data_IF_013583571036
#
_entry.id   IF_013583571036
#
_cell.length_a   1.000
_cell.length_b   1.000
_cell.length_c   1.000
_cell.angle_alpha   90.00
_cell.angle_beta   90.00
_cell.angle_gamma   90.00
#
_symmetry.space_group_name_H-M   'P 1'
#
loop_
_entity.id
_entity.type
_entity.pdbx_description
1 polymer ?
#
# COMPACT_ATOMS: atom_id res chain seq x y z
N UNK A 1 42.83 3.13 -22.19
CA UNK A 1 41.30 2.84 -22.79
C UNK A 1 40.41 2.03 -22.86
N UNK A 2 41.30 0.28 -22.89
CA UNK A 2 40.37 -0.78 -23.21
C UNK A 2 39.96 -1.29 -21.78
N UNK A 3 40.90 -0.73 -20.44
CA UNK A 3 40.01 -1.36 -19.26
C UNK A 3 38.91 -0.33 -18.86
N UNK A 4 39.14 0.89 -19.17
CA UNK A 4 37.88 1.75 -19.46
C UNK A 4 36.67 1.33 -19.86
N UNK A 5 36.67 1.07 -20.91
CA UNK A 5 35.62 0.14 -21.71
C UNK A 5 35.29 -1.13 -20.97
N UNK A 6 36.14 -1.78 -20.62
CA UNK A 6 35.77 -3.38 -20.02
C UNK A 6 34.75 -2.86 -18.84
N UNK A 7 35.24 -2.02 -17.80
CA UNK A 7 34.56 -1.79 -16.46
C UNK A 7 33.27 -0.67 -16.79
N UNK A 8 32.97 -0.12 -17.96
CA UNK A 8 31.97 0.09 -17.94
C UNK A 8 31.01 -0.73 -18.68
N UNK A 9 31.78 -1.84 -19.33
CA UNK A 9 30.58 -2.86 -20.01
C UNK A 9 30.58 -4.17 -18.85
N UNK A 10 31.10 -3.66 -17.77
CA UNK A 10 30.42 -4.88 -16.25
C UNK A 10 29.62 -4.02 -15.75
N UNK A 11 29.73 -2.70 -15.50
CA UNK A 11 28.92 -1.87 -14.63
C UNK A 11 27.60 -1.40 -15.85
N UNK A 12 27.44 -1.78 -16.85
CA UNK A 12 26.56 -1.60 -17.61
C UNK A 12 25.75 -3.21 -17.34
N UNK A 13 26.57 -3.88 -17.64
CA UNK A 13 26.11 -5.56 -17.61
C UNK A 13 25.10 -5.75 -16.14
N UNK A 14 26.06 -5.65 -14.83
CA UNK A 14 25.40 -5.52 -13.62
C UNK A 14 24.60 -4.35 -13.63
N UNK A 15 24.28 -3.73 -13.93
CA UNK A 15 23.37 -2.57 -14.04
C UNK A 15 21.93 -3.24 -14.42
N UNK A 16 22.50 -3.81 -15.53
CA UNK A 16 20.73 -4.31 -16.71
C UNK A 16 20.09 -5.76 -15.99
N UNK A 17 20.99 -6.77 -14.99
CA UNK A 17 20.84 -7.86 -14.22
C UNK A 17 19.99 -7.29 -13.39
N UNK A 18 20.50 -6.33 -12.72
CA UNK A 18 20.18 -5.84 -11.67
C UNK A 18 18.70 -5.25 -11.13
N UNK A 19 18.10 -4.22 -12.41
CA UNK A 19 16.98 -3.48 -13.00
C UNK A 19 16.38 -4.39 -13.60
N UNK A 20 16.70 -5.32 -15.05
CA UNK A 20 16.12 -5.76 -15.81
C UNK A 20 15.38 -4.77 -16.67
N UNK A 21 15.39 -3.72 -16.78
CA UNK A 21 15.12 -3.16 -17.55
C UNK A 21 14.97 -3.01 -19.08
N UNK A 22 15.50 -3.96 -19.34
CA UNK A 22 14.94 -4.73 -21.04
C UNK A 22 13.95 -5.40 -20.99
N UNK A 23 13.48 -6.50 -19.55
CA UNK A 23 12.46 -7.17 -20.14
C UNK A 23 11.00 -6.33 -20.46
N UNK A 24 10.05 -6.79 -21.30
CA UNK A 24 9.08 -6.40 -21.59
C UNK A 24 8.16 -6.18 -20.20
N UNK A 25 7.30 -5.22 -20.51
CA UNK A 25 6.00 -4.79 -19.43
C UNK A 25 4.81 -5.72 -18.85
N UNK A 26 4.49 -5.95 -17.93
CA UNK A 26 3.62 -6.65 -17.77
C UNK A 26 2.55 -5.88 -18.41
N UNK A 27 1.21 -6.65 -18.98
CA UNK A 27 0.15 -5.90 -20.08
C UNK A 27 -0.20 -5.14 -18.57
N UNK A 28 -0.71 -3.83 -19.66
CA UNK A 28 -0.96 -2.49 -18.95
C UNK A 28 -2.65 -2.47 -18.59
N UNK A 29 -3.01 -3.45 -19.46
CA UNK A 29 -4.79 -4.04 -19.22
C UNK A 29 -4.80 -4.42 -17.63
N UNK A 30 -3.61 -4.94 -17.20
CA UNK A 30 -3.89 -5.57 -15.79
C UNK A 30 -3.22 -4.59 -14.92
N UNK A 31 -4.04 -3.90 -13.88
CA UNK A 31 -4.53 -2.82 -12.68
C UNK A 31 -2.92 -3.05 -11.98
N UNK A 32 -2.38 -2.03 -11.22
CA UNK A 32 -1.47 -1.89 -10.43
C UNK A 32 -2.01 -1.64 -8.55
N UNK A 33 -1.56 -2.39 -8.36
CA UNK A 33 -1.92 -2.12 -6.72
C UNK A 33 -0.68 -1.52 -5.81
N UNK A 34 -0.51 -0.20 -5.73
CA UNK A 34 0.94 -0.26 -4.96
C UNK A 34 0.48 0.29 -3.47
N UNK A 35 1.26 -0.33 -2.52
CA UNK A 35 1.35 -0.25 -1.03
C UNK A 35 3.07 0.57 -1.00
N UNK A 36 1.84 1.45 0.04
CA UNK A 36 2.80 3.11 0.50
C UNK A 36 1.94 2.46 2.29
N UNK A 37 3.11 3.30 2.91
CA UNK A 37 2.55 3.45 4.32
C UNK A 37 3.08 5.51 4.97
N UNK A 38 4.09 5.42 4.78
CA UNK A 38 4.19 6.98 5.54
C UNK A 38 4.62 7.96 4.47
N UNK A 39 3.97 8.99 4.03
CA UNK A 39 4.77 9.61 3.22
C UNK A 39 5.04 11.23 4.04
N UNK A 40 6.64 11.40 4.62
CA UNK A 40 7.67 11.97 5.57
C UNK A 40 9.05 12.00 5.04
N UNK A 41 9.89 12.41 5.79
CA UNK A 41 11.52 12.53 5.57
C UNK A 41 11.36 11.35 6.42
N UNK A 42 13.38 11.22 6.04
CA UNK A 42 13.55 9.94 6.88
C UNK A 42 14.31 10.72 8.03
N UNK A 43 14.01 9.78 8.71
CA UNK A 43 14.82 10.23 10.69
C UNK A 43 16.23 9.29 10.40
N UNK A 44 16.66 10.35 10.64
CA UNK A 44 18.28 9.63 10.95
C UNK A 44 18.77 8.72 11.60
N UNK A 45 19.13 7.54 11.77
CA UNK A 45 19.19 6.27 12.57
C UNK A 45 17.84 5.94 12.90
N UNK A 46 17.19 6.06 12.28
CA UNK A 46 15.44 5.11 12.40
C UNK A 46 15.49 3.80 11.31
N UNK A 47 14.94 2.97 11.86
CA UNK A 47 15.07 1.36 11.19
C UNK A 47 14.25 1.21 10.21
N UNK A 48 12.85 2.27 10.60
CA UNK A 48 11.74 2.07 9.21
C UNK A 48 11.63 2.99 8.25
N UNK A 49 12.76 3.88 8.18
CA UNK A 49 13.29 4.70 6.88
C UNK A 49 12.06 3.90 5.81
N UNK A 50 12.37 2.93 5.45
CA UNK A 50 12.15 1.82 4.10
C UNK A 50 10.36 2.32 4.15
N UNK A 51 9.62 2.48 5.12
CA UNK A 51 8.25 2.87 5.12
C UNK A 51 7.83 4.65 4.73
N UNK A 52 9.38 5.53 4.92
CA UNK A 52 8.85 6.36 4.56
C UNK A 52 9.19 7.06 3.26
N UNK A 53 8.43 7.65 2.30
CA UNK A 53 8.41 7.77 1.16
C UNK A 53 8.44 9.56 1.32
N UNK A 54 9.57 10.02 1.12
CA UNK A 54 9.73 11.44 1.02
C UNK A 54 8.46 12.54 0.48
N UNK A 55 7.92 13.34 1.28
CA UNK A 55 6.99 13.96 -0.26
C UNK A 55 7.55 14.31 -1.36
N UNK A 56 8.35 15.04 -1.44
CA UNK A 56 9.16 15.33 -2.85
C UNK A 56 9.34 14.14 -3.97
N UNK A 57 9.72 13.28 -3.25
CA UNK A 57 9.61 11.77 -4.31
C UNK A 57 8.07 10.98 -4.46
N UNK A 58 7.64 11.36 -3.34
CA UNK A 58 6.22 11.08 -3.57
C UNK A 58 5.43 11.61 -5.01
N UNK A 59 5.41 13.44 -4.59
CA UNK A 59 5.12 14.91 -6.15
C UNK A 59 5.61 13.79 -6.92
N UNK A 60 7.14 13.37 -7.73
CA UNK A 60 7.57 13.39 -8.84
C UNK A 60 6.95 11.64 -9.10
N UNK A 61 6.66 11.11 -7.75
CA UNK A 61 6.00 10.10 -8.63
C UNK A 61 4.35 9.62 -9.23
N UNK A 62 3.87 10.65 -8.39
CA UNK A 62 2.37 10.94 -8.57
C UNK A 62 2.14 11.88 -9.96
N UNK A 63 2.89 12.82 -9.99
CA UNK A 63 3.20 13.59 -11.50
C UNK A 63 3.38 12.31 -12.58
N UNK A 64 4.55 11.90 -12.53
CA UNK A 64 5.17 11.27 -13.54
C UNK A 64 3.83 10.09 -14.09
N UNK A 65 3.16 9.55 -12.88
CA UNK A 65 2.03 8.05 -13.51
C UNK A 65 0.52 9.50 -14.20
N UNK A 66 0.34 10.46 -13.33
CA UNK A 66 -0.48 11.45 -14.29
C UNK A 66 -0.36 11.78 -15.57
N UNK A 67 1.55 12.12 -15.45
CA UNK A 67 1.83 12.40 -17.08
C UNK A 67 1.98 11.38 -18.36
N UNK A 68 2.08 10.18 -17.31
CA UNK A 68 1.93 8.98 -18.54
C UNK A 68 0.20 8.48 -18.91
N UNK A 69 -0.93 9.22 -17.83
CA UNK A 69 -1.71 9.04 -18.53
C UNK A 69 -2.58 7.50 -17.68
N UNK A 70 -1.87 7.74 -16.26
CA UNK A 70 -2.24 6.54 -15.16
C UNK A 70 -3.62 6.87 -14.91
N UNK A 71 -5.05 6.18 -14.92
CA UNK A 71 -5.92 6.57 -14.22
C UNK A 71 -5.53 5.62 -12.69
N UNK A 72 -6.55 6.83 -11.55
CA UNK A 72 -6.10 6.79 -10.37
C UNK A 72 -7.68 6.41 -9.99
N UNK A 73 -7.65 5.24 -9.29
CA UNK A 73 -8.94 4.36 -8.52
C UNK A 73 -8.89 4.12 -7.34
N UNK A 74 -9.97 4.14 -6.44
CA UNK A 74 -10.12 3.44 -5.13
C UNK A 74 -9.86 1.95 -5.36
N UNK A 75 -9.85 1.34 -4.55
CA UNK A 75 -9.76 -0.51 -4.35
C UNK A 75 -11.74 -0.71 -4.75
N UNK A 76 -12.17 -0.17 -3.94
CA UNK A 76 -13.65 -0.28 -4.65
C UNK A 76 -13.51 0.01 -5.98
N UNK A 77 -13.43 1.26 -6.57
CA UNK A 77 -13.77 1.19 -7.94
C UNK A 77 -13.26 0.47 -9.01
N UNK A 78 -11.91 -0.02 -8.10
CA UNK A 78 -11.18 -1.22 -9.05
C UNK A 78 -11.92 -2.64 -9.00
N UNK A 79 -12.12 -2.65 -7.85
CA UNK A 79 -13.36 -4.26 -7.80
C UNK A 79 -14.73 -4.20 -8.79
N UNK A 80 -15.73 -2.81 -8.42
CA UNK A 80 -16.33 -2.56 -9.49
C UNK A 80 -16.26 -2.66 -10.83
N UNK A 81 -15.06 -2.37 -11.38
CA UNK A 81 -14.64 -1.98 -12.83
C UNK A 81 -13.94 -3.07 -13.45
N UNK A 82 -13.89 -4.05 -12.61
CA UNK A 82 -12.42 -5.14 -12.97
C UNK A 82 -12.67 -5.80 -14.29
N UNK A 83 -11.86 -5.57 -15.26
CA UNK A 83 -11.88 -6.24 -16.32
C UNK A 83 -12.54 -5.09 -17.63
N UNK A 84 -12.82 -4.13 -17.01
CA UNK A 84 -13.36 -3.23 -18.12
C UNK A 84 -12.53 -1.46 -17.68
N UNK A 85 -11.31 -1.52 -16.86
CA UNK A 85 -10.88 -0.58 -16.76
C UNK A 85 -10.12 -0.28 -17.76
N UNK A 86 -9.80 1.06 -17.98
CA UNK A 86 -9.08 1.93 -19.09
C UNK A 86 -7.56 1.02 -18.60
N UNK A 87 -6.46 0.68 -19.74
CA UNK A 87 -4.93 0.89 -19.70
C UNK A 87 -3.96 1.79 -18.48
N UNK A 88 -3.36 1.21 -17.79
CA UNK A 88 -2.64 2.09 -17.01
C UNK A 88 -3.69 2.18 -15.90
N UNK A 89 -4.38 1.56 -15.55
CA UNK A 89 -5.21 1.54 -13.83
C UNK A 89 -3.93 1.08 -12.80
N UNK A 90 -4.15 2.21 -11.85
CA UNK A 90 -3.61 2.36 -10.83
C UNK A 90 -4.25 2.53 -9.29
N UNK A 91 -4.03 1.77 -8.34
CA UNK A 91 -4.87 2.00 -7.10
C UNK A 91 -3.64 2.24 -6.27
N UNK A 92 -3.74 4.20 -6.10
CA UNK A 92 -2.62 3.88 -4.36
C UNK A 92 -3.08 3.53 -3.32
N UNK A 93 -2.37 2.81 -2.27
CA UNK A 93 -3.08 2.18 -1.08
C UNK A 93 -1.87 2.66 -0.06
N UNK A 94 -2.76 2.98 0.98
CA UNK A 94 -1.39 3.50 2.62
C UNK A 94 -2.41 2.67 3.70
N UNK A 95 -1.24 1.81 4.14
CA UNK A 95 -1.63 0.83 5.56
C UNK A 95 -1.33 1.78 6.46
N UNK A 96 -1.79 1.24 7.91
CA UNK A 96 -1.76 1.73 9.15
C UNK A 96 -2.21 3.28 9.77
N UNK A 97 -2.21 3.83 8.57
CA UNK A 97 -3.13 5.40 8.69
C UNK A 97 -2.27 6.92 9.64
N UNK A 98 -1.28 6.55 9.05
CA UNK A 98 -0.58 7.53 9.70
C UNK A 98 -0.88 9.07 9.15
N UNK A 99 -0.93 10.11 10.28
CA UNK A 99 -0.94 11.20 10.17
C UNK A 99 -0.65 11.92 8.88
N UNK A 100 0.76 11.92 8.18
CA UNK A 100 1.00 12.19 6.96
C UNK A 100 0.48 11.88 5.92
N UNK A 101 -0.46 10.73 6.13
CA UNK A 101 -1.08 10.13 5.10
C UNK A 101 -2.18 11.44 4.44
N UNK A 102 -2.41 12.55 5.97
CA UNK A 102 -3.46 13.35 5.47
C UNK A 102 -2.43 14.61 5.40
N UNK A 103 -1.47 15.16 6.22
CA UNK A 103 -0.55 16.25 6.08
C UNK A 103 0.38 16.13 4.63
N UNK A 104 0.61 15.39 4.27
CA UNK A 104 1.88 15.70 3.16
C UNK A 104 1.40 14.57 1.94
N UNK A 105 0.51 13.35 2.06
CA UNK A 105 0.16 12.79 0.79
C UNK A 105 -1.08 13.06 0.21
N UNK A 106 -2.08 13.51 1.03
CA UNK A 106 -3.49 14.13 0.20
C UNK A 106 -3.30 15.45 -0.15
N UNK A 107 -2.70 16.68 0.10
CA UNK A 107 -2.47 17.52 -0.36
C UNK A 107 -1.80 17.21 -2.13
N UNK A 108 -0.86 16.23 -2.56
CA UNK A 108 -0.30 16.03 -3.57
C UNK A 108 -1.09 15.51 -4.01
N UNK A 109 -2.08 14.06 -3.26
CA UNK A 109 -3.13 13.56 -4.72
C UNK A 109 -4.30 14.73 -4.84
N UNK A 110 -4.80 15.49 -3.77
CA UNK A 110 -5.64 16.51 -4.77
C UNK A 110 -5.17 17.50 -5.33
N UNK A 111 -3.54 18.05 -5.89
CA UNK A 111 -3.02 18.78 -6.77
C UNK A 111 -3.29 17.90 -8.11
N UNK A 112 -3.10 16.43 -7.97
CA UNK A 112 -3.28 15.86 -9.66
C UNK A 112 -4.36 14.78 -9.58
N UNK A 113 -5.82 15.30 -8.84
CA UNK A 113 -6.70 14.48 -8.52
C UNK A 113 -6.79 13.08 -9.00
N UNK A 114 -5.73 12.36 -7.79
CA UNK A 114 -5.51 11.24 -7.89
C UNK A 114 -5.81 10.62 -6.37
N UNK A 115 -7.02 9.56 -6.65
CA UNK A 115 -7.79 8.76 -6.06
C UNK A 115 -6.46 8.07 -4.98
N UNK A 116 -7.01 7.12 -3.64
CA UNK A 116 -6.18 6.32 -2.89
C UNK A 116 -7.22 5.99 -1.81
N UNK A 117 -6.89 4.79 -1.43
CA UNK A 117 -7.10 3.84 -0.46
C UNK A 117 -6.45 3.65 0.93
N UNK A 118 -7.01 4.24 2.28
CA UNK A 118 -5.99 4.41 3.38
C UNK A 118 -6.77 3.54 4.25
N UNK A 119 -5.61 1.83 4.77
CA UNK A 119 -6.70 1.05 5.69
C UNK A 119 -5.85 1.72 7.13
N UNK A 120 -7.04 1.82 7.71
CA UNK A 120 -6.63 2.64 9.21
C UNK A 120 -6.83 1.19 9.91
N UNK A 121 -6.01 1.20 10.77
CA UNK A 121 -6.27 0.88 12.30
C UNK A 121 -7.26 1.10 13.52
N UNK A 122 -8.00 0.89 13.87
CA UNK A 122 -9.02 1.01 14.76
C UNK A 122 -8.42 1.42 15.70
N UNK A 123 -8.14 0.55 17.06
CA UNK A 123 -7.60 1.29 18.21
C UNK A 123 -5.85 1.24 17.69
N UNK A 124 -5.39 2.65 17.15
CA UNK A 124 -4.22 3.21 16.37
C UNK A 124 -3.04 3.94 17.34
N UNK A 125 -3.81 4.21 18.45
CA UNK A 125 -3.15 5.56 19.17
C UNK A 125 -2.00 4.95 20.39
N UNK A 126 -1.51 5.24 20.75
CA UNK A 126 -0.50 4.77 21.89
C UNK A 126 -0.01 3.32 21.43
N UNK A 127 0.34 2.73 20.37
CA UNK A 127 0.91 1.42 20.08
C UNK A 127 1.52 1.30 19.26
N UNK A 128 2.65 0.23 19.50
CA UNK A 128 3.83 -0.64 18.92
C UNK A 128 3.59 -1.50 18.27
N UNK A 129 2.90 -1.44 16.98
CA UNK A 129 2.62 -2.60 15.84
C UNK A 129 3.85 -2.91 14.84
N UNK A 130 5.32 -2.80 15.40
CA UNK A 130 6.25 -3.25 14.61
C UNK A 130 6.22 -4.69 14.90
N UNK A 131 6.70 -5.34 13.88
CA UNK A 131 6.83 -6.78 13.37
C UNK A 131 7.42 -7.37 14.12
N UNK A 132 6.90 -8.56 15.00
CA UNK A 132 8.02 -9.44 16.02
C UNK A 132 8.48 -10.36 15.41
N UNK A 133 8.34 -10.68 13.72
CA UNK A 133 9.41 -10.86 13.02
C UNK A 133 11.00 -10.80 13.41
N UNK A 134 11.08 -10.01 13.51
CA UNK A 134 13.03 -9.68 14.30
C UNK A 134 13.30 -9.36 15.46
N UNK A 135 13.81 -9.82 16.03
CA UNK A 135 14.12 -8.74 17.50
C UNK A 135 14.06 -7.11 17.17
N UNK A 136 14.69 -7.12 16.52
CA UNK A 136 14.87 -5.72 15.99
C UNK A 136 14.01 -4.47 15.45
N UNK A 137 12.83 -4.99 14.95
CA UNK A 137 11.69 -4.76 14.99
C UNK A 137 10.64 -3.65 15.92
N UNK A 138 11.25 -4.57 16.89
CA UNK A 138 10.51 -4.62 18.61
C UNK A 138 11.05 -3.05 19.10
N UNK A 139 11.49 -1.84 18.38
CA UNK A 139 12.34 -0.67 18.94
C UNK A 139 10.98 -0.06 19.48
N UNK A 140 9.71 -0.16 19.62
CA UNK A 140 9.36 1.14 19.69
C UNK A 140 8.84 2.39 18.18
N UNK A 141 9.83 2.41 17.63
CA UNK A 141 9.79 3.63 16.73
C UNK A 141 8.46 3.55 16.06
N UNK A 142 7.68 2.53 15.57
CA UNK A 142 6.71 2.84 15.21
C UNK A 142 5.05 3.73 15.95
N UNK A 143 5.58 2.92 17.25
CA UNK A 143 3.99 3.64 18.32
C UNK A 143 4.04 5.47 18.45
N UNK A 144 5.51 5.94 18.41
CA UNK A 144 6.00 7.38 18.33
C UNK A 144 5.26 7.92 16.90
N UNK A 145 5.21 7.31 15.77
CA UNK A 145 4.23 7.71 14.93
C UNK A 145 3.23 8.39 14.81
N UNK A 146 3.03 9.65 14.28
CA UNK A 146 1.62 10.46 14.53
C UNK A 146 0.53 9.01 13.94
N UNK A 147 -0.51 8.64 14.24
CA UNK A 147 -1.89 8.42 13.31
C UNK A 147 -2.99 9.47 13.17
N UNK A 148 -3.77 8.92 12.24
CA UNK A 148 -4.68 10.00 12.07
C UNK A 148 -5.67 9.43 13.13
N UNK A 149 -6.43 10.78 13.81
CA UNK A 149 -7.81 10.67 14.44
C UNK A 149 -8.97 10.56 13.63
N UNK A 150 -10.28 10.49 14.45
CA UNK A 150 -11.30 10.15 14.02
C UNK A 150 -12.14 11.41 12.92
N UNK A 151 -11.89 12.29 13.65
CA UNK A 151 -12.00 13.64 12.52
C UNK A 151 -11.25 13.89 11.43
N UNK A 152 -9.80 13.51 11.11
CA UNK A 152 -8.89 13.40 10.22
C UNK A 152 -9.58 12.35 9.53
N UNK A 153 -9.62 11.03 9.82
CA UNK A 153 -10.40 9.79 8.68
C UNK A 153 -11.74 10.42 8.07
N UNK A 154 -12.50 11.07 9.34
CA UNK A 154 -13.84 11.12 8.48
C UNK A 154 -13.82 12.60 6.90
N UNK A 155 -12.84 13.28 7.71
CA UNK A 155 -12.25 14.59 6.30
C UNK A 155 -11.69 13.71 5.31
N UNK A 156 -10.93 12.79 5.37
CA UNK A 156 -10.21 12.39 4.23
C UNK A 156 -11.42 11.36 3.66
N UNK A 157 -12.11 10.80 4.44
CA UNK A 157 -13.40 10.02 3.59
C UNK A 157 -14.05 11.09 2.84
N UNK A 158 -14.31 12.26 3.34
CA UNK A 158 -15.36 12.82 2.74
C UNK A 158 -14.69 14.13 1.33
N UNK A 159 -13.44 13.81 1.43
CA UNK A 159 -12.68 14.45 -0.06
C UNK A 159 -13.10 14.16 -1.25
N UNK A 160 -13.95 12.70 -1.59
CA UNK A 160 -13.97 12.14 -2.87
C UNK A 160 -13.13 11.52 -3.15
N UNK A 161 -11.64 11.72 -2.79
CA UNK A 161 -10.41 10.98 -3.46
C UNK A 161 -10.21 9.78 -2.63
N UNK A 162 -10.46 9.99 -1.45
CA UNK A 162 -9.52 8.92 -0.29
C UNK A 162 -11.17 8.03 -0.04
N UNK A 163 -10.86 6.97 -0.53
CA UNK A 163 -11.74 5.41 0.31
C UNK A 163 -10.91 5.25 1.65
N UNK A 164 -11.73 5.07 2.86
CA UNK A 164 -10.76 4.03 4.12
C UNK A 164 -11.41 2.65 3.76
N UNK A 165 -10.66 2.00 3.98
CA UNK A 165 -10.64 0.86 4.10
C UNK A 165 -10.40 0.12 5.53
N UNK A 166 -10.12 -0.84 5.99
CA UNK A 166 -10.05 -1.64 7.44
C UNK A 166 -8.84 -2.35 7.38
N UNK A 167 -8.05 -2.24 8.62
CA UNK A 167 -6.47 -2.63 8.67
C UNK A 167 -6.34 -3.38 9.94
N UNK A 168 -7.59 -3.73 10.97
CA UNK A 168 -8.08 -4.62 11.82
C UNK A 168 -8.57 -3.37 13.10
N UNK A 169 -8.91 -4.16 14.32
CA UNK A 169 -8.84 -3.65 15.43
C UNK A 169 -7.35 -3.09 16.12
N UNK A 170 -6.65 -3.69 15.92
CA UNK A 170 -5.75 -3.95 16.89
C UNK A 170 -4.24 -3.74 16.09
N UNK A 171 -4.27 -3.59 14.60
CA UNK A 171 -3.31 -4.17 13.59
C UNK A 171 -2.96 -5.81 13.55
N UNK A 172 -3.93 -6.58 14.46
CA UNK A 172 -3.56 -7.76 14.92
C UNK A 172 -2.95 -8.55 14.17
N UNK A 173 -2.37 -9.66 14.38
CA UNK A 173 -1.59 -10.75 13.60
C UNK A 173 -2.76 -11.85 14.40
N UNK A 174 -3.63 -12.29 12.84
CA UNK A 174 -4.67 -13.03 12.81
C UNK A 174 -4.07 -14.62 12.54
N UNK A 175 -2.83 -14.66 12.83
CA UNK A 175 -2.52 -16.16 12.33
C UNK A 175 -1.96 -16.69 14.24
N UNK A 176 -1.92 -15.62 15.16
CA UNK A 176 -2.12 -15.47 16.33
C UNK A 176 -3.12 -15.84 17.21
N UNK A 177 -4.30 -15.61 16.41
CA UNK A 177 -5.52 -15.57 17.27
C UNK A 177 -6.58 -17.05 16.84
N UNK A 178 -7.45 -17.14 17.95
CA UNK A 178 -8.47 -18.34 17.56
C UNK A 178 -9.28 -17.22 16.08
N UNK A 179 -10.50 -18.26 15.71
CA UNK A 179 -11.50 -18.18 15.10
C UNK A 179 -12.46 -16.62 15.68
N UNK A 180 -12.59 -17.08 16.80
CA UNK A 180 -13.80 -15.91 17.18
C UNK A 180 -12.82 -14.53 17.84
N UNK A 181 -11.65 -14.69 17.95
CA UNK A 181 -11.24 -13.53 18.08
C UNK A 181 -10.44 -12.71 17.15
N UNK A 182 -9.92 -14.01 15.78
CA UNK A 182 -9.95 -13.37 14.38
C UNK A 182 -11.54 -12.46 13.49
N UNK A 183 -12.50 -13.05 13.81
CA UNK A 183 -13.67 -12.79 13.18
C UNK A 183 -14.30 -11.17 14.06
N UNK A 184 -13.80 -11.23 15.71
CA UNK A 184 -14.06 -10.15 16.24
C UNK A 184 -13.06 -8.94 15.62
N UNK A 185 -11.91 -8.93 15.55
CA UNK A 185 -11.22 -8.57 14.85
C UNK A 185 -11.69 -7.60 13.20
N UNK A 186 -11.76 -8.56 12.93
CA UNK A 186 -12.62 -7.95 11.08
C UNK A 186 -14.12 -7.18 11.27
N UNK A 187 -14.82 -8.39 12.25
CA UNK A 187 -16.13 -7.11 12.06
C UNK A 187 -16.37 -5.85 12.76
N UNK A 188 -15.65 -5.67 13.73
CA UNK A 188 -15.46 -4.48 15.14
C UNK A 188 -14.63 -3.49 14.15
N UNK A 189 -14.10 -3.42 13.43
CA UNK A 189 -13.23 -2.50 12.70
C UNK A 189 -13.64 -2.55 11.61
N UNK A 190 -14.25 -3.23 10.92
CA UNK A 190 -15.43 -2.80 10.02
C UNK A 190 -16.80 -2.18 10.44
N UNK A 191 -17.30 -2.35 11.42
CA UNK A 191 -18.85 -1.64 11.91
C UNK A 191 -18.19 -0.44 12.82
N UNK A 192 -16.85 -0.46 13.19
CA UNK A 192 -16.71 1.10 13.68
C UNK A 192 -15.93 2.08 12.73
N UNK A 193 -15.38 1.65 12.02
CA UNK A 193 -15.05 2.41 10.50
C UNK A 193 -16.31 2.76 9.78
N UNK A 194 -16.98 1.70 9.12
CA UNK A 194 -18.57 2.34 8.87
C UNK A 194 -19.53 3.12 9.28
N UNK A 195 -19.58 3.20 11.15
CA UNK A 195 -19.94 4.42 11.84
C UNK A 195 -19.45 5.48 11.76
N UNK A 196 -18.68 5.42 11.95
CA UNK A 196 -17.49 6.76 11.52
C UNK A 196 -17.86 7.50 10.66
N UNK A 197 -17.55 6.77 9.27
CA UNK A 197 -17.53 7.72 8.01
C UNK A 197 -18.57 7.44 7.79
N UNK A 198 -19.85 6.99 8.08
CA UNK A 198 -21.15 6.89 7.32
C UNK A 198 -21.12 6.09 5.57
N UNK A 199 -20.00 5.35 5.72
CA UNK A 199 -20.17 4.68 4.07
C UNK A 199 -19.78 3.03 4.34
N UNK A 200 -20.38 2.51 3.37
CA UNK A 200 -19.38 0.90 3.63
C UNK A 200 -18.00 0.93 3.28
N UNK A 201 -17.47 0.02 4.43
CA UNK A 201 -16.30 -0.21 4.14
C UNK A 201 -15.97 -1.62 3.48
N UNK A 202 -15.48 -1.71 2.23
CA UNK A 202 -15.77 -3.13 1.71
C UNK A 202 -14.24 -3.94 1.35
N UNK A 203 -13.33 -3.07 1.48
CA UNK A 203 -11.90 -3.17 1.29
C UNK A 203 -11.09 -3.67 2.34
N UNK A 204 -10.42 -4.70 2.93
CA UNK A 204 -9.61 -5.01 3.96
C UNK A 204 -7.96 -5.18 3.43
N UNK A 205 -7.31 -4.69 4.43
CA UNK A 205 -5.70 -5.17 4.01
C UNK A 205 -5.41 -6.21 5.50
N UNK A 206 -4.37 -6.86 5.01
CA UNK A 206 -4.29 -8.03 5.88
C UNK A 206 -2.68 -7.52 6.93
N UNK A 207 -2.92 -7.41 8.40
CA UNK A 207 -1.56 -6.92 8.99
C UNK A 207 -0.31 -7.58 8.66
N UNK A 208 0.82 -7.12 8.96
CA UNK A 208 1.75 -7.82 8.02
C UNK A 208 2.18 -8.82 7.04
N UNK A 209 1.03 -8.60 6.12
CA UNK A 209 0.62 -9.65 5.68
C UNK A 209 0.66 -10.88 5.77
N UNK A 210 0.52 -11.30 7.18
CA UNK A 210 0.78 -12.67 7.63
C UNK A 210 -0.70 -13.06 7.73
N UNK A 211 -1.17 -13.82 7.13
CA UNK A 211 -2.29 -14.56 7.14
C UNK A 211 -2.85 -16.22 6.04
N UNK A 212 -3.60 -16.88 6.80
CA UNK A 212 -3.90 -18.16 5.99
C UNK A 212 -5.22 -18.41 5.39
N UNK A 213 -5.62 -19.16 4.38
CA UNK A 213 -6.94 -19.40 4.01
C UNK A 213 -7.84 -19.00 5.19
N UNK A 214 -8.00 -19.78 6.11
CA UNK A 214 -8.58 -19.33 7.30
C UNK A 214 -9.13 -17.72 7.33
N UNK A 215 -8.29 -16.76 7.18
CA UNK A 215 -8.17 -15.79 7.45
C UNK A 215 -9.12 -15.08 6.55
N UNK A 216 -8.63 -15.77 5.19
CA UNK A 216 -9.48 -15.00 3.51
C UNK A 216 -11.45 -15.76 4.04
N UNK A 217 -11.18 -16.59 4.52
CA UNK A 217 -12.95 -16.77 4.77
C UNK A 217 -13.58 -16.35 6.07
N UNK A 218 -12.69 -15.96 6.71
CA UNK A 218 -13.21 -14.73 8.31
C UNK A 218 -13.29 -13.62 7.78
N UNK A 219 -12.63 -13.00 6.87
CA UNK A 219 -12.89 -11.67 5.86
C UNK A 219 -13.93 -11.46 4.98
N UNK A 220 -13.95 -12.93 4.55
CA UNK A 220 -15.17 -13.06 3.57
C UNK A 220 -16.38 -12.96 4.54
N UNK A 221 -16.83 -13.44 5.42
CA UNK A 221 -17.77 -13.70 6.51
C UNK A 221 -18.09 -12.84 7.42
N UNK A 222 -16.83 -11.11 7.71
CA UNK A 222 -17.18 -9.97 8.35
C UNK A 222 -17.84 -9.41 7.22
N UNK A 223 -18.05 -9.32 5.72
CA UNK A 223 -18.41 -8.63 4.43
C UNK A 223 -17.54 -7.49 4.09
N UNK A 224 -16.01 -8.53 3.91
CA UNK A 224 -15.26 -7.41 3.39
C UNK A 224 -15.33 -8.24 1.93
N UNK A 225 -15.26 -7.13 0.46
CA UNK A 225 -15.49 -7.71 -0.59
C UNK A 225 -14.02 -7.77 -1.49
N UNK A 226 -13.13 -7.29 -1.05
CA UNK A 226 -11.51 -7.39 -1.72
C UNK A 226 -10.80 -7.29 0.01
N UNK A 227 -9.65 -7.99 -0.50
CA UNK A 227 -8.22 -7.65 0.32
C UNK A 227 -7.44 -7.62 -0.14
N UNK A 228 -6.13 -7.05 0.28
CA UNK A 228 -4.65 -6.98 -0.37
C UNK A 228 -3.81 -7.52 0.81
N UNK A 229 -2.80 -7.90 0.23
CA UNK A 229 -1.38 -8.94 0.96
C UNK A 229 -0.55 -7.57 0.78
N UNK A 230 0.67 -8.23 1.26
CA UNK A 230 2.12 -7.70 1.10
C UNK A 230 2.96 -8.72 0.00
N UNK A 231 2.11 -9.16 -0.77
CA UNK A 231 2.61 -10.35 -1.56
C UNK A 231 3.00 -9.41 -2.80
N UNK A 232 4.13 -9.85 -3.23
CA UNK A 232 4.97 -8.57 -4.49
C UNK A 232 4.40 -9.10 -5.94
N UNK A 233 3.58 -8.37 -6.72
CA UNK A 233 3.14 -8.53 -8.06
C UNK A 233 2.15 -7.56 -8.86
N UNK A 234 1.81 -8.17 -9.86
CA UNK A 234 0.38 -7.75 -10.60
C UNK A 234 -0.56 -9.10 -10.95
N UNK A 235 -1.65 -8.91 -10.19
CA UNK A 235 -2.73 -9.66 -10.11
C UNK A 235 -2.65 -10.44 -11.67
N UNK A 236 -3.65 -11.76 -12.21
CA UNK A 236 -4.06 -11.92 -13.13
C UNK A 236 -5.33 -11.05 -13.23
N UNK A 237 -5.62 -11.21 -15.00
CA UNK A 237 -7.24 -11.28 -15.20
C UNK A 237 -8.05 -11.57 -14.59
N UNK A 238 -8.53 -12.84 -14.10
CA UNK A 238 -9.00 -13.29 -12.71
C UNK A 238 -8.19 -13.63 -11.79
N UNK A 239 -8.34 -12.26 -10.81
CA UNK A 239 -7.38 -12.50 -9.14
C UNK A 239 -8.79 -13.37 -8.10
N UNK A 240 -8.27 -13.59 -7.36
CA UNK A 240 -8.62 -13.84 -5.98
C UNK A 240 -9.01 -12.45 -4.97
N UNK A 241 -10.45 -11.91 -5.27
CA UNK A 241 -9.95 -10.32 -4.72
C UNK A 241 -9.75 -10.14 -2.89
N UNK A 242 -9.82 -11.55 -2.80
CA UNK A 242 -9.51 -11.23 -1.36
C UNK A 242 -8.35 -11.86 -0.73
N UNK A 243 -6.91 -11.84 -1.98
CA UNK A 243 -5.82 -11.80 -1.91
C UNK A 243 -4.96 -11.00 -2.94
N UNK A 244 -5.70 -10.02 -3.48
CA UNK A 244 -4.85 -9.17 -3.75
C UNK A 244 -3.26 -9.15 -4.24
N UNK A 245 -2.53 -9.17 -4.87
CA UNK A 245 -1.23 -8.31 -4.73
C UNK A 245 -1.10 -7.33 -4.69
N UNK A 246 0.25 -6.68 -4.17
CA UNK A 246 0.65 -5.50 -4.55
C UNK A 246 1.84 -5.09 -4.81
N UNK A 247 2.36 -3.66 -5.38
CA UNK A 247 3.84 -3.35 -6.07
C UNK A 247 4.38 -2.43 -4.33
N UNK A 248 5.15 -3.24 -3.91
CA UNK A 248 5.52 -2.54 -2.65
C UNK A 248 6.20 -1.22 -3.10
N UNK A 249 6.46 -0.10 -2.42
CA UNK A 249 7.06 1.43 -2.64
C UNK A 249 8.00 1.76 -1.56
N UNK A 250 9.08 1.66 -1.64
CA UNK A 250 10.12 1.53 -0.36
C UNK A 250 10.54 3.22 -0.27
N UNK A 251 10.99 3.18 1.17
CA UNK A 251 11.57 4.86 0.89
C UNK A 251 12.80 5.50 0.62
N UNK A 252 13.30 4.46 -0.19
CA UNK A 252 14.71 3.80 -1.09
C UNK A 252 14.60 4.20 -2.18
N UNK A 253 13.56 4.20 -3.36
CA UNK A 253 13.21 3.84 -4.27
C UNK A 253 13.57 5.40 -4.72
N UNK A 254 14.08 5.41 -5.88
CA UNK A 254 13.97 6.42 -7.05
C UNK A 254 12.95 6.14 -7.74
N UNK A 255 12.58 7.51 -8.15
CA UNK A 255 11.67 7.53 -9.49
C UNK A 255 11.79 5.91 -10.21
N UNK A 256 13.34 6.21 -10.87
CA UNK A 256 13.15 4.68 -11.64
C UNK A 256 13.23 3.77 -11.25
N UNK A 257 13.64 3.30 -10.00
CA UNK A 257 13.07 2.07 -9.24
C UNK A 257 11.30 1.82 -9.52
N UNK A 258 10.60 3.11 -9.33
CA UNK A 258 9.09 3.10 -8.94
C UNK A 258 8.53 2.70 -10.25
N UNK A 259 9.13 3.07 -11.47
CA UNK A 259 8.62 2.79 -12.99
C UNK A 259 9.05 1.32 -13.88
N UNK A 260 10.30 1.03 -12.85
CA UNK A 260 10.67 -0.58 -13.15
C UNK A 260 9.81 -1.47 -12.74
N UNK A 261 9.04 -1.20 -11.28
CA UNK A 261 8.13 -1.69 -10.61
C UNK A 261 7.15 -1.79 -11.12
N UNK A 262 6.34 -0.54 -11.95
CA UNK A 262 4.94 -0.49 -12.06
C UNK A 262 5.02 -1.04 -13.48
N UNK A 263 6.42 -1.37 -14.37
CA UNK A 263 6.42 -2.05 -15.60
C UNK A 263 6.49 -3.64 -15.05
N UNK A 264 6.89 -3.63 -14.35
CA UNK A 264 7.07 -5.12 -13.73
C UNK A 264 6.81 -5.93 -12.72
N UNK A 265 5.73 -5.30 -12.16
CA UNK A 265 4.96 -6.10 -11.31
C UNK A 265 5.93 -6.36 -9.68
N UNK A 266 7.33 -5.76 -9.95
CA UNK A 266 8.30 -6.56 -8.41
C UNK A 266 9.67 -5.76 -8.45
N UNK A 267 10.03 -5.98 -7.29
CA UNK A 267 11.75 -5.45 -7.28
C UNK A 267 12.17 -6.16 -8.54
N UNK A 268 13.20 -5.86 -9.20
CA UNK A 268 14.02 -6.26 -10.41
C UNK A 268 15.27 -6.97 -9.41
#
# INVERSE_FOLDING_TARGET
>A
VIYIVFVVLIVAMVFSLKYAWWKPAVDWKRPRVLMYHMVREHIDGAKFNKLRVKPAEFDKQVAWMKAQGFHFVTMQELQDNWGNHPEKTVAITFDDGYLDNLENAFPILEKYQAKATIYVVVDRHDRDWSTYKKAHHNSGELAHEPKLNDIQVKQLSNSGLIEIGSHTMTHANLSKLDDVASLKELTESKHQIEALIAKPVTSFAYPFGIYSQRDVELAKQAGYSNAVTTKEGIDSISPDFMQLQRIKISGKDSLFAVKLRLKLGKRA
#
